data_IF_654276907793
#
_entry.id   IF_654276907793
#
_cell.length_a   1.000
_cell.length_b   1.000
_cell.length_c   1.000
_cell.angle_alpha   90.00
_cell.angle_beta   90.00
_cell.angle_gamma   90.00
#
_symmetry.space_group_name_H-M   'P 1'
#
loop_
_entity.id
_entity.type
_entity.pdbx_description
1 polymer ?
#
# COMPACT_ATOMS: atom_id res chain seq x y z
N UNK A 1 4.93 14.22 -13.34
CA UNK A 1 4.15 14.45 -12.16
C UNK A 1 3.21 15.97 -12.74
N UNK A 2 1.90 15.82 -12.40
CA UNK A 2 1.21 16.94 -12.27
C UNK A 2 0.80 17.19 -11.02
N UNK A 3 1.03 18.27 -10.84
CA UNK A 3 0.95 19.16 -9.44
C UNK A 3 0.08 19.44 -9.18
N UNK A 4 -1.19 19.49 -8.85
CA UNK A 4 -2.46 20.08 -8.54
C UNK A 4 -2.71 20.73 -7.38
N UNK A 5 -2.20 20.69 -6.37
CA UNK A 5 -2.01 21.57 -5.42
C UNK A 5 -0.89 22.72 -5.44
N UNK A 6 -0.84 23.67 -6.04
CA UNK A 6 0.42 24.84 -5.81
C UNK A 6 0.98 24.91 -4.90
N UNK A 7 0.55 25.17 -3.65
CA UNK A 7 1.33 25.34 -2.07
C UNK A 7 2.03 24.29 -1.86
N UNK A 8 1.83 23.18 -2.47
CA UNK A 8 2.67 21.79 -1.80
C UNK A 8 4.01 22.23 -1.97
N UNK A 9 4.89 22.94 -1.10
CA UNK A 9 6.29 23.15 -1.42
C UNK A 9 7.67 22.03 -1.42
N UNK A 10 6.65 20.82 -0.60
CA UNK A 10 7.60 19.94 0.41
C UNK A 10 7.09 18.22 -0.48
N UNK A 11 5.94 18.10 -0.31
CA UNK A 11 5.11 17.00 -0.15
C UNK A 11 5.34 16.42 -2.38
N UNK A 12 5.52 17.10 -2.19
CA UNK A 12 5.66 16.31 -4.20
C UNK A 12 7.18 16.08 -4.37
N UNK A 13 8.20 16.90 -3.66
CA UNK A 13 9.62 16.43 -3.76
C UNK A 13 9.76 14.54 -3.00
N UNK A 14 9.18 14.38 -1.97
CA UNK A 14 8.80 13.32 -1.12
C UNK A 14 8.48 12.27 -2.14
N UNK A 15 7.18 12.36 -2.64
CA UNK A 15 6.49 11.90 -3.75
C UNK A 15 7.34 11.28 -5.04
N UNK A 16 7.67 11.87 -5.07
CA UNK A 16 9.14 12.07 -6.33
C UNK A 16 9.83 10.94 -6.50
N UNK A 17 10.79 11.30 -4.64
CA UNK A 17 11.58 10.65 -4.38
C UNK A 17 11.11 9.17 -4.29
N UNK A 18 10.22 9.38 -3.72
CA UNK A 18 9.23 7.67 -3.52
C UNK A 18 8.79 6.90 -4.86
N UNK A 19 8.74 7.77 -6.04
CA UNK A 19 8.15 7.10 -7.29
C UNK A 19 9.66 6.78 -7.81
N UNK A 20 10.65 7.28 -7.79
CA UNK A 20 11.82 7.16 -8.10
C UNK A 20 12.38 5.88 -7.83
N UNK A 21 12.60 5.51 -6.25
CA UNK A 21 12.56 4.44 -5.12
C UNK A 21 11.64 3.21 -5.83
N UNK A 22 10.34 3.47 -6.16
CA UNK A 22 9.43 2.23 -6.72
C UNK A 22 9.77 1.87 -8.67
N UNK A 23 10.37 2.95 -9.08
CA UNK A 23 10.96 2.69 -10.34
C UNK A 23 12.62 1.80 -9.92
N UNK A 24 12.83 2.05 -9.45
CA UNK A 24 14.40 1.37 -8.93
C UNK A 24 13.92 0.13 -8.80
N UNK A 25 12.92 -0.54 -7.62
CA UNK A 25 12.25 -1.25 -7.23
C UNK A 25 12.05 -2.10 -8.39
N UNK A 26 11.17 -1.72 -9.37
CA UNK A 26 10.32 -2.72 -10.84
C UNK A 26 11.82 -2.91 -11.95
N UNK A 27 12.86 -1.96 -11.19
CA UNK A 27 14.02 -2.43 -12.54
C UNK A 27 14.30 -1.43 -13.55
N UNK A 28 13.70 -0.40 -13.53
CA UNK A 28 13.63 0.95 -14.25
C UNK A 28 14.95 1.78 -13.67
N UNK A 29 15.38 2.76 -14.74
CA UNK A 29 16.54 3.79 -14.28
C UNK A 29 15.93 4.91 -15.00
N UNK A 30 15.85 5.99 -13.60
CA UNK A 30 15.44 7.28 -13.67
C UNK A 30 16.10 8.12 -14.18
N UNK A 31 16.13 8.05 -15.51
CA UNK A 31 16.87 9.40 -16.29
C UNK A 31 16.55 10.66 -16.11
N UNK A 32 15.47 11.15 -15.85
CA UNK A 32 15.25 12.28 -15.81
C UNK A 32 13.93 12.99 -14.99
N UNK A 33 12.96 13.60 -14.45
CA UNK A 33 12.35 14.30 -14.07
C UNK A 33 11.26 15.06 -14.19
N UNK A 34 10.21 14.94 -15.09
CA UNK A 34 9.42 16.47 -15.70
C UNK A 34 7.89 16.40 -14.53
N UNK A 35 8.20 18.12 -14.18
CA UNK A 35 6.74 18.31 -13.05
C UNK A 35 6.32 19.47 -14.29
N UNK A 36 4.85 19.05 -13.79
CA UNK A 36 3.84 20.77 -14.39
C UNK A 36 2.99 21.14 -13.00
N UNK A 37 3.10 22.28 -12.76
CA UNK A 37 2.20 23.04 -11.64
C UNK A 37 0.78 22.93 -12.82
N UNK A 38 -0.41 22.83 -12.66
CA UNK A 38 -1.55 23.03 -12.23
C UNK A 38 -2.86 22.63 -12.09
N UNK A 39 -3.56 23.83 -11.96
CA UNK A 39 -5.11 23.18 -10.89
C UNK A 39 -5.86 22.26 -10.98
N UNK A 40 -5.42 21.89 -12.40
CA UNK A 40 -6.33 21.18 -12.47
C UNK A 40 -5.60 19.89 -13.70
N UNK A 41 -5.79 18.30 -13.79
CA UNK A 41 -5.23 17.77 -14.83
C UNK A 41 -5.84 18.38 -16.34
N UNK A 42 -5.07 17.66 -17.19
CA UNK A 42 -5.45 18.11 -18.72
C UNK A 42 -6.19 16.90 -18.88
N UNK A 43 -7.67 17.26 -19.37
CA UNK A 43 -8.64 15.46 -20.07
C UNK A 43 -7.92 14.56 -20.72
N UNK A 44 -7.37 15.38 -21.40
CA UNK A 44 -6.27 14.13 -22.60
C UNK A 44 -5.48 13.40 -22.33
N UNK A 45 -4.19 14.36 -21.62
CA UNK A 45 -2.99 13.95 -20.96
C UNK A 45 -2.50 13.90 -19.95
N UNK A 46 -3.30 14.40 -18.96
CA UNK A 46 -3.11 14.74 -17.76
C UNK A 46 -1.85 16.15 -17.71
N UNK A 47 -0.86 15.74 -18.32
CA UNK A 47 -0.02 17.15 -18.67
C UNK A 47 -0.83 18.68 -19.86
N UNK A 48 -0.40 19.60 -19.90
CA UNK A 48 -0.15 20.80 -20.95
C UNK A 48 0.02 19.98 -22.28
N UNK A 49 -0.67 20.47 -23.27
CA UNK A 49 -0.08 20.01 -24.38
C UNK A 49 1.36 20.32 -24.74
N UNK A 50 1.66 21.59 -24.76
CA UNK A 50 3.25 22.31 -24.52
C UNK A 50 4.17 21.28 -24.14
N UNK A 51 3.75 20.62 -22.19
CA UNK A 51 4.81 20.14 -21.66
C UNK A 51 4.50 18.48 -22.12
N UNK A 52 3.65 18.29 -23.26
CA UNK A 52 3.57 16.77 -23.81
C UNK A 52 4.98 16.50 -24.57
N UNK A 53 4.79 18.03 -25.22
CA UNK A 53 5.76 18.33 -26.78
C UNK A 53 7.66 18.35 -26.03
N UNK A 54 7.32 18.92 -24.96
CA UNK A 54 8.70 18.75 -24.25
C UNK A 54 9.12 17.57 -24.02
N UNK A 55 7.97 17.01 -23.52
CA UNK A 55 8.79 15.04 -22.97
C UNK A 55 8.75 14.63 -24.30
N UNK A 56 8.12 15.08 -25.44
CA UNK A 56 8.02 13.90 -26.68
C UNK A 56 9.96 14.16 -27.40
N UNK A 57 10.02 15.68 -27.13
CA UNK A 57 11.71 15.90 -27.25
C UNK A 57 12.59 15.24 -26.38
N UNK A 58 12.37 15.22 -25.11
CA UNK A 58 13.23 14.30 -24.13
C UNK A 58 13.67 12.75 -24.53
N UNK A 59 12.07 12.49 -24.48
CA UNK A 59 11.86 10.83 -24.74
C UNK A 59 12.97 10.53 -25.87
N UNK A 60 12.72 11.58 -27.11
CA UNK A 60 13.71 11.15 -28.46
C UNK A 60 14.94 11.33 -27.71
N UNK A 61 15.30 12.44 -27.38
CA UNK A 61 16.79 12.85 -27.28
C UNK A 61 17.74 11.97 -26.42
N UNK A 62 16.81 11.46 -25.10
CA UNK A 62 17.44 10.63 -23.97
C UNK A 62 16.91 8.83 -24.53
N UNK A 63 16.82 8.76 -25.77
CA UNK A 63 16.29 7.62 -25.72
C UNK A 63 15.37 6.43 -25.10
N UNK A 64 14.10 7.26 -24.22
CA UNK A 64 13.70 6.51 -23.03
C UNK A 64 12.90 5.66 -24.09
N UNK A 65 12.40 4.45 -22.96
CA UNK A 65 11.76 3.42 -23.16
C UNK A 65 10.04 3.18 -23.02
N UNK A 66 10.37 4.02 -21.62
CA UNK A 66 9.07 3.97 -20.76
C UNK A 66 8.99 5.33 -20.11
N UNK A 67 7.92 5.90 -20.05
CA UNK A 67 7.12 7.07 -19.43
C UNK A 67 6.22 6.74 -18.09
N UNK A 68 6.61 7.30 -17.12
CA UNK A 68 5.65 6.79 -15.81
C UNK A 68 5.46 7.86 -15.02
N UNK A 69 4.06 8.13 -14.86
CA UNK A 69 3.25 9.20 -14.41
C UNK A 69 2.97 8.81 -13.22
N UNK A 70 3.33 9.71 -12.11
CA UNK A 70 3.21 9.48 -10.67
C UNK A 70 1.37 9.63 -10.16
N UNK A 71 0.54 10.40 -11.33
CA UNK A 71 -0.53 10.68 -11.09
C UNK A 71 -1.20 9.28 -12.00
N UNK A 72 -2.43 9.13 -11.30
CA UNK A 72 -3.09 8.00 -11.84
C UNK A 72 -3.61 8.33 -13.12
N UNK A 73 -3.50 7.69 -14.69
CA UNK A 73 -3.73 7.70 -15.72
C UNK A 73 -5.36 7.62 -15.89
N UNK A 74 -6.16 8.41 -16.89
CA UNK A 74 -7.60 7.64 -17.17
C UNK A 74 -7.64 6.67 -18.79
N UNK A 75 -7.67 6.19 -19.02
CA UNK A 75 -7.22 5.09 -20.25
C UNK A 75 -7.75 5.82 -21.59
N UNK A 76 -8.08 7.01 -21.31
CA UNK A 76 -7.90 7.90 -22.88
C UNK A 76 -6.55 9.28 -22.50
N UNK A 77 -6.55 9.40 -21.50
CA UNK A 77 -5.29 9.99 -20.95
C UNK A 77 -3.61 9.18 -21.79
N UNK A 78 -3.45 7.76 -21.17
CA UNK A 78 -2.99 6.63 -21.79
C UNK A 78 -2.59 6.52 -22.70
N UNK A 79 -3.58 6.50 -23.63
CA UNK A 79 -3.98 5.83 -25.02
C UNK A 79 -3.25 7.26 -26.08
N UNK A 80 -3.32 8.64 -25.31
CA UNK A 80 -3.11 10.20 -26.12
C UNK A 80 -1.38 10.11 -25.83
N UNK A 81 -1.22 9.58 -24.75
CA UNK A 81 0.12 10.01 -24.63
C UNK A 81 1.19 8.56 -24.86
N UNK A 82 0.62 7.54 -25.12
CA UNK A 82 1.44 6.77 -26.12
C UNK A 82 1.57 6.88 -27.52
N UNK A 83 0.46 7.09 -28.06
CA UNK A 83 0.74 7.71 -29.17
C UNK A 83 0.95 8.90 -29.56
N UNK A 84 1.29 10.30 -28.47
CA UNK A 84 1.95 11.47 -28.93
C UNK A 84 3.38 10.60 -28.95
N UNK A 85 4.02 10.01 -27.69
CA UNK A 85 5.22 9.41 -27.10
C UNK A 85 5.78 8.49 -27.99
N UNK A 86 5.16 7.61 -28.95
CA UNK A 86 5.79 6.72 -29.12
C UNK A 86 6.39 5.89 -28.26
N UNK A 87 6.49 5.95 -27.02
CA UNK A 87 6.54 4.96 -26.15
C UNK A 87 6.16 4.65 -25.05
N UNK A 88 6.57 3.72 -23.94
CA UNK A 88 5.38 2.49 -23.21
C UNK A 88 4.69 3.68 -22.18
N UNK A 89 3.26 3.78 -21.99
CA UNK A 89 2.81 5.06 -21.06
C UNK A 89 2.63 4.36 -19.35
N UNK A 90 3.49 4.20 -18.39
CA UNK A 90 2.75 3.75 -17.12
C UNK A 90 2.25 4.70 -16.10
N UNK A 91 1.46 4.44 -15.63
CA UNK A 91 0.80 5.52 -14.09
C UNK A 91 1.78 4.75 -12.59
N UNK A 92 1.36 5.40 -12.09
CA UNK A 92 2.38 4.91 -10.16
C UNK A 92 1.08 3.65 -10.14
N UNK A 93 -0.07 3.38 -10.34
CA UNK A 93 -0.90 2.07 -10.03
C UNK A 93 -0.13 0.87 -11.04
N UNK A 94 0.25 1.13 -12.30
CA UNK A 94 0.75 0.20 -13.11
C UNK A 94 2.20 -0.73 -12.13
N UNK A 95 2.74 1.02 -12.10
CA UNK A 95 4.31 0.33 -11.72
C UNK A 95 3.83 -0.17 -10.53
N UNK A 96 3.30 -0.02 -9.08
CA UNK A 96 2.82 -0.78 -8.02
C UNK A 96 2.81 -2.13 -8.40
N UNK A 97 1.71 -2.65 -9.10
CA UNK A 97 1.47 -3.58 -9.88
C UNK A 97 2.58 -4.62 -10.14
N UNK A 98 3.69 -4.06 -11.09
CA UNK A 98 4.63 -4.82 -11.32
C UNK A 98 5.74 -4.96 -10.48
N UNK A 99 5.77 -3.83 -9.48
CA UNK A 99 6.68 -4.67 -8.24
C UNK A 99 6.03 -5.53 -7.45
N UNK A 100 4.59 -5.79 -7.31
CA UNK A 100 3.79 -6.72 -6.97
C UNK A 100 4.10 -8.01 -7.11
N UNK A 101 3.60 -8.06 -8.38
CA UNK A 101 4.16 -9.39 -9.14
C UNK A 101 5.65 -9.91 -9.46
N UNK A 102 6.90 -8.71 -8.79
CA UNK A 102 8.09 -9.72 -8.56
C UNK A 102 8.37 -10.15 -7.39
N UNK A 103 7.14 -9.90 -6.14
CA UNK A 103 7.29 -9.99 -5.02
C UNK A 103 6.58 -10.91 -4.61
N UNK A 104 5.38 -11.08 -5.87
CA UNK A 104 4.42 -12.09 -5.11
C UNK A 104 4.70 -13.41 -5.08
N UNK A 105 4.82 -14.33 -3.93
CA UNK A 105 5.68 -15.36 -3.91
C UNK A 105 3.97 -16.71 -3.75
N UNK A 106 2.83 -16.75 -3.75
CA UNK A 106 1.98 -17.04 -3.50
C UNK A 106 0.66 -17.22 -4.53
N UNK A 107 0.02 -18.13 -4.43
CA UNK A 107 -0.91 -18.18 -5.37
C UNK A 107 -1.93 -17.02 -5.37
N UNK A 108 -2.34 -16.89 -4.49
CA UNK A 108 -3.81 -15.58 -4.33
C UNK A 108 -3.38 -14.40 -4.34
N UNK A 109 -1.72 -14.06 -4.06
CA UNK A 109 -1.52 -12.59 -4.51
C UNK A 109 -0.98 -12.48 -5.89
N UNK A 110 -0.96 -13.69 -6.76
CA UNK A 110 -0.28 -13.56 -8.38
C UNK A 110 -1.85 -13.45 -9.25
N UNK A 111 -3.46 -14.38 -8.61
CA UNK A 111 -4.41 -14.15 -8.72
C UNK A 111 -5.42 -12.68 -8.50
N UNK A 112 -4.62 -12.03 -7.26
CA UNK A 112 -4.78 -10.89 -7.26
C UNK A 112 -4.80 -9.66 -7.83
N UNK A 113 -2.82 -10.12 -8.08
CA UNK A 113 -1.89 -8.74 -8.96
C UNK A 113 -3.04 -9.04 -10.50
N UNK A 114 -3.08 -9.97 -11.01
CA UNK A 114 -3.58 -10.31 -11.96
C UNK A 114 -5.42 -9.86 -12.14
N UNK A 115 -6.17 -9.96 -11.77
CA UNK A 115 -7.31 -9.55 -11.38
C UNK A 115 -7.34 -7.98 -11.68
N UNK A 116 -6.57 -6.93 -10.78
CA UNK A 116 -6.15 -5.85 -10.68
C UNK A 116 -5.24 -5.28 -12.16
N UNK A 117 -4.75 -6.08 -12.65
CA UNK A 117 -4.15 -5.47 -14.15
C UNK A 117 -5.25 -5.63 -15.38
N UNK A 118 -5.97 -7.00 -15.57
CA UNK A 118 -6.91 -7.13 -16.46
C UNK A 118 -8.29 -5.88 -16.22
N UNK A 119 -8.47 -5.85 -14.97
CA UNK A 119 -9.30 -4.81 -14.79
C UNK A 119 -9.41 -3.86 -15.11
N UNK A 120 -7.66 -2.92 -14.55
CA UNK A 120 -7.15 -1.64 -14.69
C UNK A 120 -7.20 -1.48 -16.38
N UNK A 121 -6.87 -2.83 -16.84
CA UNK A 121 -6.79 -3.19 -18.77
C UNK A 121 -7.79 -3.01 -19.44
N UNK A 122 -8.95 -3.15 -19.08
CA UNK A 122 -9.96 -3.55 -19.70
C UNK A 122 -10.84 -2.33 -20.13
N UNK A 123 -10.84 -1.33 -19.83
CA UNK A 123 -11.40 -0.13 -20.32
C UNK A 123 -10.26 0.54 -21.54
N UNK A 124 -9.27 0.32 -20.74
CA UNK A 124 -7.92 0.46 -22.28
C UNK A 124 -7.82 -0.07 -23.86
N UNK A 125 -7.95 -1.29 -23.27
CA UNK A 125 -7.99 -2.22 -24.33
C UNK A 125 -9.60 -2.09 -25.36
N UNK A 126 -10.53 -2.04 -24.67
CA UNK A 126 -11.96 -1.41 -25.16
C UNK A 126 -11.88 -0.36 -25.82
N UNK A 127 -11.06 1.31 -25.53
CA UNK A 127 -11.12 2.02 -26.21
C UNK A 127 -10.22 2.32 -27.42
N UNK A 128 -8.87 1.08 -27.15
CA UNK A 128 -7.78 0.71 -27.94
C UNK A 128 -8.65 0.38 -29.27
N UNK A 129 -9.26 -0.79 -28.84
CA UNK A 129 -10.27 -1.77 -30.07
C UNK A 129 -11.14 -1.12 -30.43
N UNK A 130 -11.89 -0.16 -30.24
CA UNK A 130 -12.83 0.63 -30.89
C UNK A 130 -12.52 2.02 -31.80
N UNK A 131 -11.09 2.25 -31.21
CA UNK A 131 -10.71 3.33 -32.63
C UNK A 131 -10.07 2.75 -33.12
N UNK A 132 -9.35 1.71 -33.32
CA UNK A 132 -9.38 0.71 -34.58
C UNK A 132 -9.80 0.21 -35.43
N UNK A 133 -11.67 -0.12 -35.07
CA UNK A 133 -12.44 -0.19 -35.83
C UNK A 133 -13.33 0.77 -36.23
N UNK A 134 -13.12 2.03 -35.90
CA UNK A 134 -13.56 3.32 -36.62
C UNK A 134 -12.66 4.02 -37.90
N UNK A 135 -10.86 3.31 -37.27
CA UNK A 135 -10.11 3.80 -38.36
C UNK A 135 -9.97 2.43 -39.64
N UNK A 136 -10.22 1.65 -39.66
CA UNK A 136 -10.19 0.63 -40.60
C UNK A 136 -11.77 0.34 -41.57
N UNK A 137 -12.64 1.01 -40.59
CA UNK A 137 -14.18 0.83 -41.41
C UNK A 137 -15.02 2.27 -41.50
N UNK A 138 -14.66 3.22 -42.53
CA UNK A 138 -15.15 4.19 -42.48
C UNK A 138 -16.59 3.80 -43.91
N UNK A 139 -17.65 3.16 -43.47
CA UNK A 139 -18.75 2.39 -44.34
C UNK A 139 -18.51 1.35 -44.48
N UNK A 140 -18.79 0.05 -43.91
CA UNK A 140 -19.37 -1.27 -44.56
C UNK A 140 -18.84 -2.09 -43.58
N UNK A 141 -20.23 -2.91 -42.65
CA UNK A 141 -19.94 -4.57 -42.29
C UNK A 141 -19.75 -5.52 -42.86
N UNK A 142 -18.34 -6.25 -42.38
CA UNK A 142 -18.22 -7.38 -42.15
C UNK A 142 -16.42 -7.83 -41.63
N UNK A 143 -16.01 -8.24 -40.80
CA UNK A 143 -15.04 -8.68 -39.88
C UNK A 143 -14.35 -8.41 -38.96
N UNK A 144 -14.11 -6.57 -39.09
CA UNK A 144 -13.77 -6.14 -37.59
C UNK A 144 -14.64 -6.44 -36.14
N UNK A 145 -16.04 -6.44 -36.25
CA UNK A 145 -16.54 -6.75 -35.09
C UNK A 145 -16.38 -7.65 -34.74
N UNK A 146 -15.88 -8.69 -35.27
CA UNK A 146 -15.65 -10.14 -34.87
C UNK A 146 -14.50 -9.94 -34.11
N UNK A 147 -13.39 -9.58 -34.97
CA UNK A 147 -12.16 -9.02 -33.85
C UNK A 147 -12.12 -8.26 -32.82
N UNK A 148 -12.83 -7.29 -32.38
CA UNK A 148 -13.28 -6.34 -31.19
C UNK A 148 -14.02 -7.37 -30.47
N UNK A 149 -14.98 -7.81 -30.63
CA UNK A 149 -15.74 -8.42 -29.66
C UNK A 149 -14.75 -10.07 -28.88
N UNK A 150 -14.23 -10.08 -29.88
CA UNK A 150 -13.30 -12.03 -29.47
C UNK A 150 -12.46 -11.47 -28.37
N UNK A 151 -11.47 -9.96 -28.60
CA UNK A 151 -10.65 -9.92 -27.44
C UNK A 151 -11.00 -9.18 -26.17
N UNK A 152 -12.48 -8.58 -26.56
CA UNK A 152 -13.12 -8.04 -25.43
C UNK A 152 -13.98 -9.09 -24.51
N UNK A 153 -14.25 -10.34 -25.44
CA UNK A 153 -14.73 -11.64 -24.71
C UNK A 153 -13.63 -12.38 -23.97
N UNK A 154 -12.56 -12.41 -24.35
CA UNK A 154 -11.62 -13.01 -23.73
C UNK A 154 -10.98 -12.38 -22.96
N UNK A 155 -11.32 -11.02 -22.58
CA UNK A 155 -10.37 -10.34 -21.41
C UNK A 155 -12.09 -10.64 -20.13
N UNK A 156 -12.84 -10.85 -20.98
CA UNK A 156 -13.51 -10.49 -19.84
C UNK A 156 -13.98 -12.09 -18.92
N UNK A 157 -13.50 -13.11 -20.07
CA UNK A 157 -13.36 -14.43 -19.79
C UNK A 157 -12.58 -14.96 -18.99
N UNK A 158 -11.36 -14.10 -19.08
CA UNK A 158 -10.19 -14.05 -17.70
C UNK A 158 -10.59 -14.08 -16.41
N UNK A 159 -11.39 -12.48 -16.16
CA UNK A 159 -11.57 -11.85 -15.16
C UNK A 159 -12.17 -12.61 -15.02
N UNK A 160 -13.53 -13.47 -15.31
CA UNK A 160 -14.53 -14.32 -14.59
C UNK A 160 -13.53 -15.23 -13.83
N UNK A 161 -12.69 -16.12 -14.55
CA UNK A 161 -11.76 -17.30 -14.10
C UNK A 161 -11.21 -16.73 -13.20
N UNK A 162 -10.31 -15.89 -13.41
CA UNK A 162 -9.67 -15.25 -12.48
C UNK A 162 -10.18 -15.62 -10.53
N UNK A 163 -11.17 -14.35 -10.58
CA UNK A 163 -12.57 -14.27 -10.24
C UNK A 163 -12.90 -15.32 -9.25
N UNK A 164 -13.50 -16.49 -9.92
CA UNK A 164 -13.98 -17.51 -9.49
C UNK A 164 -12.82 -18.71 -8.87
N UNK A 165 -11.59 -18.49 -9.31
CA UNK A 165 -10.60 -19.36 -9.01
C UNK A 165 -10.02 -18.27 -7.36
N UNK A 166 -10.16 -17.74 -7.55
CA UNK A 166 -9.21 -16.09 -6.36
C UNK A 166 -11.05 -16.65 -4.82
N UNK A 167 -11.91 -16.55 -5.36
CA UNK A 167 -13.40 -16.36 -4.66
C UNK A 167 -12.92 -18.27 -3.79
N UNK A 168 -12.43 -18.63 -4.62
CA UNK A 168 -12.54 -20.36 -3.97
C UNK A 168 -11.05 -20.27 -2.76
N UNK A 169 -9.81 -19.64 -3.17
CA UNK A 169 -9.06 -19.97 -2.38
C UNK A 169 -8.95 -18.94 -0.95
N UNK A 170 -10.01 -17.96 -1.24
CA UNK A 170 -10.29 -16.84 -0.02
C UNK A 170 -10.92 -17.94 1.10
N UNK A 171 -11.83 -18.57 1.00
CA UNK A 171 -12.71 -19.23 1.77
C UNK A 171 -11.59 -20.24 2.56
N UNK A 172 -10.85 -20.76 1.57
CA UNK A 172 -10.04 -21.81 2.31
C UNK A 172 -8.86 -20.79 3.37
N UNK A 173 -8.67 -19.78 3.01
CA UNK A 173 -7.65 -19.10 3.56
C UNK A 173 -8.14 -18.47 5.19
N UNK A 174 -9.55 -17.77 4.81
CA UNK A 174 -10.45 -17.98 6.34
C UNK A 174 -10.70 -18.80 6.94
N UNK A 175 -11.15 -20.48 6.44
CA UNK A 175 -11.32 -21.40 7.12
C UNK A 175 -9.94 -21.82 7.66
N UNK A 176 -8.67 -21.49 7.13
CA UNK A 176 -7.48 -21.29 8.05
C UNK A 176 -7.38 -20.64 9.54
N UNK A 177 -7.54 -18.96 8.91
CA UNK A 177 -7.55 -18.39 10.14
C UNK A 177 -8.27 -18.61 11.08
N UNK A 178 -9.81 -19.16 11.10
CA UNK A 178 -10.61 -19.47 12.31
C UNK A 178 -10.22 -20.75 12.82
N UNK A 179 -9.71 -21.69 12.54
CA UNK A 179 -9.38 -23.25 12.92
C UNK A 179 -7.94 -22.57 13.61
N UNK A 180 -7.16 -21.24 13.56
CA UNK A 180 -6.02 -20.72 14.09
C UNK A 180 -6.53 -20.08 15.38
N UNK A 181 -7.75 -19.43 15.39
CA UNK A 181 -8.49 -18.77 16.38
C UNK A 181 -9.16 -19.96 17.46
N UNK A 182 -9.36 -21.00 16.84
CA UNK A 182 -10.00 -22.23 17.57
C UNK A 182 -9.15 -22.75 18.79
N UNK A 183 -8.05 -22.51 18.33
CA UNK A 183 -6.55 -23.07 18.86
C UNK A 183 -5.91 -22.16 19.81
N UNK A 184 -6.90 -21.25 20.14
CA UNK A 184 -6.19 -20.58 21.57
C UNK A 184 -5.02 -19.58 21.35
N UNK A 185 -4.40 -19.00 20.51
CA UNK A 185 -3.45 -18.78 20.16
C UNK A 185 -3.52 -17.28 20.00
N UNK A 186 -3.36 -16.62 20.48
CA UNK A 186 -3.58 -14.76 20.28
C UNK A 186 -2.67 -14.41 18.47
N UNK A 187 -3.05 -13.65 17.38
CA UNK A 187 -2.72 -13.72 16.75
C UNK A 187 -2.12 -11.87 17.18
N UNK A 188 -0.95 -11.56 16.65
CA UNK A 188 -0.04 -10.17 16.29
C UNK A 188 0.30 -10.00 14.87
N UNK A 189 -0.10 -8.43 14.89
CA UNK A 189 -0.03 -8.07 13.13
C UNK A 189 0.85 -6.82 13.15
N UNK A 190 2.46 -6.89 12.26
CA UNK A 190 3.24 -5.88 12.15
C UNK A 190 2.58 -5.22 10.69
N UNK A 191 2.52 -3.77 11.02
CA UNK A 191 1.90 -3.13 9.83
C UNK A 191 2.37 -1.52 10.28
N UNK A 192 2.30 -0.25 9.17
CA UNK A 192 2.96 0.47 8.82
C UNK A 192 3.52 0.40 7.44
N UNK A 193 4.27 1.91 7.26
CA UNK A 193 4.51 2.24 5.89
C UNK A 193 6.18 1.69 5.57
N UNK A 194 6.51 1.69 4.18
CA UNK A 194 7.64 0.56 3.77
C UNK A 194 8.92 1.53 4.44
N UNK A 195 10.00 0.72 4.61
CA UNK A 195 11.26 1.31 5.20
C UNK A 195 10.95 1.19 6.98
N UNK A 196 9.90 1.30 7.43
CA UNK A 196 9.46 1.85 8.92
C UNK A 196 9.98 0.55 9.86
N UNK A 197 10.48 -0.48 9.28
CA UNK A 197 11.20 -1.28 10.12
C UNK A 197 10.28 -3.28 10.39
N UNK A 198 9.35 -3.04 10.09
CA UNK A 198 8.67 -3.93 9.90
C UNK A 198 9.25 -5.56 10.08
N UNK A 199 9.51 -6.03 9.00
CA UNK A 199 10.25 -6.83 8.80
C UNK A 199 11.93 -7.43 9.90
N UNK A 200 12.16 -5.71 9.60
CA UNK A 200 13.43 -5.53 10.99
C UNK A 200 12.97 -6.60 12.44
N UNK A 201 11.78 -6.14 12.99
CA UNK A 201 10.99 -6.45 14.43
C UNK A 201 10.57 -7.48 14.09
N UNK A 202 9.91 -7.68 13.46
CA UNK A 202 9.68 -8.91 12.57
C UNK A 202 11.01 -10.16 12.97
N UNK A 203 11.91 -9.96 12.40
CA UNK A 203 13.64 -10.99 12.68
C UNK A 203 13.40 -10.94 14.05
N UNK A 204 13.60 -9.58 14.53
CA UNK A 204 14.28 -9.19 16.18
C UNK A 204 13.36 -10.32 16.82
N UNK A 205 11.79 -10.45 16.88
CA UNK A 205 10.58 -11.29 17.69
C UNK A 205 10.97 -12.85 17.38
N UNK A 206 11.38 -12.81 16.11
CA UNK A 206 11.17 -14.28 15.54
C UNK A 206 12.49 -14.95 15.58
N UNK A 207 14.09 -13.94 15.88
CA UNK A 207 15.01 -14.88 15.26
C UNK A 207 15.26 -15.26 13.66
N UNK A 208 14.21 -15.16 13.14
CA UNK A 208 14.74 -15.28 11.32
C UNK A 208 14.93 -14.32 10.95
N UNK A 209 15.53 -14.41 9.71
CA UNK A 209 17.09 -13.61 8.89
C UNK A 209 16.31 -13.55 7.60
N UNK A 210 14.95 -12.81 7.59
CA UNK A 210 14.49 -12.49 6.30
C UNK A 210 15.38 -11.06 5.81
N UNK A 211 15.09 -11.03 4.64
CA UNK A 211 15.65 -9.93 3.91
C UNK A 211 15.16 -8.63 4.18
N UNK A 212 15.77 -7.85 4.83
CA UNK A 212 15.53 -6.48 5.24
C UNK A 212 15.94 -5.32 4.23
N UNK A 213 15.08 -4.98 3.10
CA UNK A 213 15.34 -3.89 2.39
C UNK A 213 14.35 -2.87 2.88
N UNK A 214 15.21 -1.55 2.67
CA UNK A 214 14.23 -0.13 3.15
C UNK A 214 13.45 -0.12 2.04
N UNK A 215 13.15 -1.04 0.53
CA UNK A 215 12.25 -1.05 -0.30
C UNK A 215 10.85 -1.37 0.08
N UNK A 216 9.78 -0.89 -0.89
CA UNK A 216 8.32 -0.82 -1.03
C UNK A 216 8.54 -2.33 -1.74
N UNK A 217 7.48 -2.55 -0.95
CA UNK A 217 6.15 -4.05 -1.29
C UNK A 217 7.00 -5.28 -0.75
N UNK A 218 8.09 -5.21 -0.31
CA UNK A 218 9.06 -6.68 -0.01
C UNK A 218 8.35 -7.82 0.57
N UNK A 219 6.99 -7.89 1.44
CA UNK A 219 6.57 -8.60 1.96
C UNK A 219 4.82 -8.32 1.56
N UNK A 220 4.73 -9.35 0.47
CA UNK A 220 3.49 -9.47 0.20
C UNK A 220 2.39 -10.60 0.27
N UNK A 221 3.47 -11.66 0.92
CA UNK A 221 2.52 -12.84 1.83
C UNK A 221 2.82 -12.87 2.45
N UNK A 222 1.70 -13.14 3.94
CA UNK A 222 1.87 -12.93 5.22
C UNK A 222 1.84 -14.42 5.83
N UNK A 223 3.15 -14.86 6.22
CA UNK A 223 3.62 -15.71 7.01
C UNK A 223 2.90 -15.69 8.51
N UNK A 224 2.14 -16.66 9.17
CA UNK A 224 2.48 -16.84 10.32
C UNK A 224 3.43 -17.42 11.37
N UNK A 225 4.39 -16.49 12.15
CA UNK A 225 5.46 -17.28 12.65
C UNK A 225 4.95 -17.72 14.38
N UNK A 226 5.10 -18.77 14.97
CA UNK A 226 4.87 -19.15 16.39
C UNK A 226 5.97 -18.65 17.15
N UNK A 227 5.87 -17.64 17.68
CA UNK A 227 6.69 -17.97 18.67
C UNK A 227 6.50 -17.72 19.92
N UNK A 228 7.65 -18.53 21.19
CA UNK A 228 6.96 -18.73 22.39
C UNK A 228 8.04 -17.72 23.21
N UNK A 229 6.84 -17.05 24.10
CA UNK A 229 7.54 -16.25 25.03
C UNK A 229 7.23 -16.73 26.13
N UNK A 230 8.07 -16.55 27.27
CA UNK A 230 8.23 -17.17 29.02
C UNK A 230 6.76 -17.49 29.53
N UNK A 231 5.89 -16.66 29.06
CA UNK A 231 4.07 -17.02 29.46
C UNK A 231 2.88 -17.23 28.32
N UNK A 232 2.94 -17.31 27.43
CA UNK A 232 2.28 -17.45 26.22
C UNK A 232 2.97 -17.24 25.15
N UNK A 233 2.46 -18.54 23.99
CA UNK A 233 2.79 -18.64 22.79
C UNK A 233 2.07 -17.47 21.96
N UNK A 234 2.01 -16.93 20.96
CA UNK A 234 1.61 -16.19 20.14
C UNK A 234 1.93 -16.37 18.50
N UNK A 235 0.96 -15.79 17.49
CA UNK A 235 1.22 -15.84 16.04
C UNK A 235 1.87 -14.65 16.12
N UNK A 236 2.99 -14.56 15.09
CA UNK A 236 3.52 -12.67 14.81
C UNK A 236 3.41 -12.95 12.86
N UNK A 237 2.72 -11.80 12.40
CA UNK A 237 2.97 -11.85 11.69
C UNK A 237 2.96 -10.77 10.30
N UNK A 238 4.43 -10.46 9.65
CA UNK A 238 4.40 -9.44 8.80
C UNK A 238 3.90 -9.30 7.45
N UNK A 239 3.27 -7.75 7.44
CA UNK A 239 2.40 -7.75 6.08
C UNK A 239 3.37 -7.17 5.30
N UNK A 240 2.32 -6.43 4.20
CA UNK A 240 2.65 -5.59 3.47
C UNK A 240 2.97 -3.88 3.83
N UNK A 241 3.84 -3.40 3.42
CA UNK A 241 3.87 -2.23 3.88
C UNK A 241 3.50 -1.21 3.03
N UNK A 242 2.51 -0.25 3.72
CA UNK A 242 1.66 0.78 3.28
C UNK A 242 2.80 2.14 1.91
N UNK A 243 2.39 2.38 0.89
CA UNK A 243 3.14 3.41 0.38
C UNK A 243 1.90 4.68 0.81
N UNK A 244 2.79 6.10 -0.20
CA UNK A 244 2.15 7.32 0.29
C UNK A 244 1.20 6.86 -1.21
N UNK A 245 -0.58 7.27 -1.28
CA UNK A 245 -1.02 7.99 -2.15
C UNK A 245 -1.45 6.37 -2.67
N UNK A 246 -1.59 5.49 -2.01
CA UNK A 246 -1.81 3.86 -2.45
C UNK A 246 -3.05 3.59 -3.11
N UNK A 247 -3.26 3.62 -4.26
CA UNK A 247 -4.63 4.04 -4.59
C UNK A 247 -5.84 2.97 -3.84
N UNK A 248 -6.84 3.27 -3.66
CA UNK A 248 -8.24 1.87 -3.07
C UNK A 248 -8.57 0.86 -3.97
N UNK A 249 -8.32 0.87 -4.75
CA UNK A 249 -8.46 -0.47 -6.20
C UNK A 249 -7.53 -1.29 -5.39
N UNK A 250 -6.05 -1.13 -5.36
CA UNK A 250 -5.14 -1.38 -4.89
C UNK A 250 -5.29 -2.01 -3.75
N UNK A 251 -5.79 -1.42 -2.59
CA UNK A 251 -6.03 -2.18 -1.04
C UNK A 251 -7.60 -3.27 -1.55
N UNK A 252 -8.39 -2.74 -2.42
CA UNK A 252 -8.99 -4.18 -2.95
C UNK A 252 -8.50 -5.28 -3.03
N UNK A 253 -7.27 -5.54 -3.79
CA UNK A 253 -6.63 -6.00 -4.40
C UNK A 253 -6.07 -7.34 -3.33
N UNK A 254 -5.62 -6.42 -2.41
CA UNK A 254 -4.82 -7.11 -0.87
C UNK A 254 -5.89 -7.57 0.08
N UNK A 255 -6.65 -7.34 -0.50
CA UNK A 255 -8.41 -7.60 1.11
C UNK A 255 -8.05 -9.22 2.05
N UNK A 256 -7.13 -9.80 1.33
CA UNK A 256 -6.57 -10.92 2.33
C UNK A 256 -5.54 -10.79 3.20
N UNK A 257 -4.51 -9.58 3.09
CA UNK A 257 -3.40 -9.38 3.35
C UNK A 257 -3.79 -8.67 5.02
N UNK A 258 -4.86 -8.21 3.84
CA UNK A 258 -5.56 -6.84 5.10
C UNK A 258 -6.84 -7.57 5.90
N UNK A 259 -7.38 -9.16 5.90
CA UNK A 259 -7.76 -9.38 6.34
C UNK A 259 -7.03 -10.21 7.54
N UNK A 260 -6.04 -10.70 7.36
CA UNK A 260 -4.90 -10.94 8.54
C UNK A 260 -4.60 -9.59 9.64
N UNK A 261 -4.90 -8.68 9.23
CA UNK A 261 -5.10 -7.31 10.23
C UNK A 261 -5.95 -7.46 10.84
N UNK A 262 -7.68 -7.47 10.01
CA UNK A 262 -8.77 -7.73 10.89
C UNK A 262 -8.90 -8.79 11.54
N UNK A 263 -8.65 -10.30 11.10
CA UNK A 263 -8.28 -11.09 12.25
C UNK A 263 -7.16 -11.43 13.08
N UNK A 264 -6.58 -10.18 13.35
CA UNK A 264 -5.76 -10.30 14.47
C UNK A 264 -6.36 -9.55 15.59
N UNK A 265 -5.78 -10.50 16.85
CA UNK A 265 -5.97 -9.82 18.62
C UNK A 265 -4.90 -8.29 18.86
N UNK A 266 -4.10 -8.46 18.27
CA UNK A 266 -2.86 -6.85 18.25
C UNK A 266 -2.70 -6.26 17.28
N UNK A 267 -2.70 -5.28 16.77
CA UNK A 267 -1.95 -4.34 15.85
C UNK A 267 -0.69 -3.65 15.96
N UNK A 268 0.42 -3.76 15.71
CA UNK A 268 1.52 -2.84 15.99
C UNK A 268 1.75 -2.35 14.54
N UNK A 269 1.20 -0.61 14.90
CA UNK A 269 1.56 -0.14 13.81
C UNK A 269 2.85 0.82 14.13
N UNK A 270 4.02 0.30 13.18
CA UNK A 270 5.03 0.90 13.26
C UNK A 270 5.46 1.99 12.60
N UNK A 271 6.29 2.83 12.68
CA UNK A 271 6.15 4.33 12.64
C UNK A 271 7.85 4.64 13.02
N UNK A 272 8.27 5.42 11.46
CA UNK A 272 10.01 5.38 11.33
C UNK A 272 9.92 7.11 12.38
N UNK A 273 10.15 6.54 13.56
CA UNK A 273 11.12 7.99 14.09
C UNK A 273 11.84 9.11 13.58
N UNK A 274 12.66 8.52 12.74
CA UNK A 274 13.47 8.99 12.13
C UNK A 274 13.57 10.08 10.85
N UNK A 275 11.99 9.79 10.50
CA UNK A 275 11.57 10.74 9.06
C UNK A 275 10.98 12.03 10.00
N UNK A 276 11.35 12.73 8.74
CA UNK A 276 10.92 14.40 9.38
C UNK A 276 10.05 14.61 9.99
N UNK A 277 9.06 15.51 10.77
CA UNK A 277 8.12 15.90 11.59
C UNK A 277 6.82 15.53 10.36
N UNK A 278 6.97 16.32 9.27
CA UNK A 278 5.67 16.46 8.58
C UNK A 278 5.49 15.36 7.80
N UNK A 279 6.39 14.40 7.86
CA UNK A 279 6.55 12.98 6.45
C UNK A 279 5.83 12.03 7.54
N UNK A 280 6.81 12.37 8.82
CA UNK A 280 6.40 11.24 10.13
C UNK A 280 4.56 11.16 10.30
N UNK A 281 4.59 12.50 10.81
CA UNK A 281 2.84 12.69 10.99
C UNK A 281 1.94 12.42 9.42
N UNK A 282 2.25 12.92 8.30
CA UNK A 282 1.43 12.10 7.01
C UNK A 282 1.25 10.71 7.02
N UNK A 283 2.50 9.59 7.31
CA UNK A 283 2.67 8.38 7.40
C UNK A 283 1.91 7.90 8.79
N UNK A 284 1.32 8.39 9.71
CA UNK A 284 0.66 8.05 10.78
C UNK A 284 -0.46 8.05 10.73
N UNK A 285 -0.73 9.40 10.02
CA UNK A 285 -2.01 9.72 9.75
C UNK A 285 -2.87 8.84 8.94
N UNK A 286 -2.10 8.62 7.72
CA UNK A 286 -2.82 8.17 6.32
C UNK A 286 -2.81 6.39 7.12
N UNK A 287 -1.36 5.62 7.87
CA UNK A 287 -2.12 4.48 8.52
C UNK A 287 -3.48 4.42 9.21
N UNK A 288 -3.86 5.04 9.95
CA UNK A 288 -4.77 5.13 11.28
C UNK A 288 -6.28 5.16 10.08
N UNK A 289 -5.57 6.32 8.93
CA UNK A 289 -7.09 6.56 8.26
C UNK A 289 -7.61 4.72 7.13
N UNK A 290 -6.11 3.94 6.84
CA UNK A 290 -6.52 2.85 6.68
C UNK A 290 -7.01 1.58 7.23
N UNK A 291 -6.59 1.77 8.87
CA UNK A 291 -6.84 0.91 9.30
C UNK A 291 -8.23 1.19 10.30
N UNK A 292 -8.38 2.06 10.18
CA UNK A 292 -9.93 2.78 10.64
C UNK A 292 -10.97 2.64 9.63
N UNK A 293 -10.53 2.84 8.11
CA UNK A 293 -10.95 1.98 6.69
C UNK A 293 -11.40 0.49 7.01
N UNK A 294 -10.27 -0.25 7.56
CA UNK A 294 -10.57 -1.73 7.33
C UNK A 294 -11.39 -1.85 9.14
N UNK A 295 -11.89 -1.30 9.88
CA UNK A 295 -13.03 -1.29 10.97
C UNK A 295 -12.11 -2.05 12.18
N UNK A 296 -10.57 -1.66 12.01
CA UNK A 296 -10.17 -1.82 13.37
C UNK A 296 -10.00 -0.52 14.02
N UNK A 297 -10.31 -1.39 15.85
CA UNK A 297 -10.44 -0.76 17.02
C UNK A 297 -9.36 0.26 17.61
N UNK A 298 -9.02 1.47 18.15
CA UNK A 298 -8.08 1.40 18.70
C UNK A 298 -7.66 1.05 19.59
N UNK A 299 -8.58 0.23 20.54
CA UNK A 299 -7.96 -0.87 21.73
C UNK A 299 -7.13 -1.74 21.49
N UNK A 300 -7.16 -2.36 20.14
CA UNK A 300 -5.97 -3.16 19.32
C UNK A 300 -4.79 -3.06 18.97
N UNK A 301 -4.46 -1.31 18.78
CA UNK A 301 -3.75 -0.87 18.00
C UNK A 301 -2.25 -0.75 19.35
N UNK A 302 -1.01 -0.67 19.07
CA UNK A 302 -0.01 -0.64 19.84
C UNK A 302 0.72 0.45 18.66
N UNK A 303 1.42 1.50 19.27
CA UNK A 303 2.63 2.36 18.23
C UNK A 303 3.59 1.89 18.54
N UNK A 304 4.35 1.60 17.64
CA UNK A 304 5.80 1.54 17.75
C UNK A 304 6.29 1.97 17.04
N UNK A 305 7.26 3.19 17.58
CA UNK A 305 7.94 4.19 17.32
C UNK A 305 9.75 3.48 17.01
N UNK A 306 10.07 3.31 15.93
CA UNK A 306 10.89 2.34 15.78
C UNK A 306 12.34 3.44 15.21
N UNK A 307 13.50 2.73 14.99
CA UNK A 307 14.83 3.30 14.68
C UNK A 307 15.27 4.94 15.38
N UNK A 308 15.26 4.73 17.22
CA UNK A 308 15.33 5.66 18.03
C UNK A 308 16.87 6.05 17.79
N UNK A 309 17.21 5.00 17.60
CA UNK A 309 18.91 4.95 17.17
C UNK A 309 19.61 5.91 16.14
N UNK A 310 18.69 6.19 15.62
CA UNK A 310 18.86 7.12 14.33
C UNK A 310 18.64 8.76 14.53
N UNK A 311 18.23 9.33 15.76
CA UNK A 311 18.01 10.57 16.27
C UNK A 311 18.59 10.94 17.50
N UNK A 312 18.97 11.67 17.86
CA UNK A 312 19.40 12.52 19.32
C UNK A 312 17.86 12.63 20.28
N UNK A 313 18.52 12.77 21.16
CA UNK A 313 17.50 12.76 22.65
C UNK A 313 16.59 13.71 22.53
N UNK A 314 17.31 14.65 22.16
CA UNK A 314 16.93 16.15 21.92
C UNK A 314 15.77 16.20 20.61
N UNK A 315 15.90 15.70 19.78
CA UNK A 315 15.09 15.43 18.48
C UNK A 315 14.21 14.43 19.05
N UNK A 316 14.21 13.53 19.33
CA UNK A 316 13.21 12.32 19.79
C UNK A 316 12.22 12.82 20.98
N UNK A 317 12.79 13.80 21.88
CA UNK A 317 11.83 14.69 22.65
C UNK A 317 10.83 15.65 22.35
N UNK A 318 11.67 16.54 21.00
CA UNK A 318 10.59 16.97 20.17
C UNK A 318 9.56 16.63 19.87
N UNK A 319 9.79 15.48 18.90
CA UNK A 319 8.99 14.65 18.04
C UNK A 319 7.76 13.70 19.16
N UNK A 320 8.29 13.75 20.15
CA UNK A 320 6.88 12.88 21.36
C UNK A 320 6.06 14.52 21.68
N UNK A 321 6.38 15.50 21.96
CA UNK A 321 5.64 16.33 21.88
C UNK A 321 4.39 17.01 21.13
N UNK A 322 4.86 16.57 19.38
CA UNK A 322 3.75 16.90 18.81
C UNK A 322 3.13 15.42 18.04
N UNK A 323 3.69 14.39 18.75
CA UNK A 323 3.24 13.11 18.62
C UNK A 323 2.28 12.80 20.29
N UNK A 324 2.05 13.40 21.24
CA UNK A 324 1.73 13.38 21.97
C UNK A 324 -0.48 13.33 22.01
N UNK A 325 -0.68 13.79 21.44
CA UNK A 325 -1.92 13.95 20.81
C UNK A 325 -2.77 12.12 20.53
N UNK A 326 -1.75 11.48 19.80
CA UNK A 326 -1.65 10.16 19.53
C UNK A 326 -1.60 9.32 20.45
N UNK A 327 -0.69 9.58 21.12
CA UNK A 327 0.43 8.47 22.38
C UNK A 327 -0.92 8.85 23.48
N UNK A 328 -2.00 9.79 23.83
CA UNK A 328 -2.44 9.56 25.23
C UNK A 328 -4.14 9.28 24.74
N UNK A 329 -3.92 8.17 23.13
CA UNK A 329 -5.34 7.87 23.07
C UNK A 329 -4.99 6.30 22.44
N UNK A 330 -3.56 5.55 22.27
CA UNK A 330 -2.63 4.46 21.67
C UNK A 330 -1.37 4.26 23.00
N UNK A 331 -1.67 2.95 23.11
CA UNK A 331 -0.50 2.27 24.34
C UNK A 331 0.75 2.57 22.90
N UNK A 332 1.81 3.24 23.68
CA UNK A 332 3.37 3.15 22.49
C UNK A 332 4.20 2.98 23.39
N UNK A 333 5.48 2.50 22.47
CA UNK A 333 6.60 2.08 22.78
C UNK A 333 8.11 2.13 21.79
N UNK A 334 8.44 2.60 22.06
CA UNK A 334 9.76 3.24 21.53
C UNK A 334 11.32 2.05 21.30
N UNK A 335 11.25 2.16 19.76
CA UNK A 335 12.14 0.33 19.50
C UNK A 335 13.31 0.85 18.69
N UNK A 336 14.53 0.14 19.22
CA UNK A 336 15.50 0.43 18.05
C UNK A 336 15.87 -1.50 17.64
N UNK A 337 15.19 -1.77 16.57
CA UNK A 337 15.11 -3.17 15.77
C UNK A 337 16.47 -3.67 15.22
N UNK A 338 17.14 -2.00 15.09
CA UNK A 338 18.77 -2.43 14.81
C UNK A 338 19.75 -3.23 16.12
N UNK A 339 19.44 -2.13 17.42
CA UNK A 339 20.22 -2.16 18.51
C UNK A 339 19.36 -3.46 19.19
N UNK A 340 17.75 -3.80 19.27
CA UNK A 340 17.74 -4.62 20.19
C UNK A 340 16.62 -3.72 21.26
N UNK A 341 17.02 -2.49 21.28
CA UNK A 341 16.56 -1.64 22.39
C UNK A 341 15.14 -1.72 22.40
N UNK A 342 14.41 -1.57 23.62
CA UNK A 342 12.85 -1.54 23.82
C UNK A 342 12.02 -2.76 23.46
N UNK A 343 12.88 -3.81 23.13
CA UNK A 343 12.13 -5.52 22.21
C UNK A 343 11.02 -5.85 23.44
N UNK A 344 12.06 -5.68 25.01
CA UNK A 344 11.61 -6.64 25.65
C UNK A 344 10.15 -5.70 26.27
N UNK A 345 10.49 -4.39 26.33
CA UNK A 345 9.01 -3.98 26.38
C UNK A 345 7.84 -3.70 25.39
N UNK A 346 8.29 -3.94 24.17
CA UNK A 346 7.36 -4.17 23.12
C UNK A 346 6.23 -5.47 23.98
N UNK A 347 7.31 -6.76 24.12
CA UNK A 347 6.87 -8.14 24.45
C UNK A 347 5.78 -7.40 25.89
N UNK A 348 6.15 -7.01 26.97
CA UNK A 348 5.46 -6.47 27.97
C UNK A 348 3.92 -5.93 27.40
N UNK A 349 3.90 -5.12 26.42
CA UNK A 349 3.12 -4.36 25.86
C UNK A 349 2.30 -5.21 25.17
N UNK A 350 2.48 -6.01 24.60
CA UNK A 350 1.39 -7.01 23.65
C UNK A 350 1.12 -7.99 24.68
N UNK A 351 1.79 -8.51 26.07
CA UNK A 351 1.20 -9.10 27.08
C UNK A 351 -0.01 -8.43 27.61
N UNK A 352 0.35 -7.80 28.19
CA UNK A 352 -0.47 -6.92 29.27
C UNK A 352 -1.95 -6.75 28.03
N UNK A 353 -1.41 -6.18 26.95
CA UNK A 353 -2.70 -5.91 26.28
C UNK A 353 -3.61 -7.53 26.25
N UNK A 354 -2.94 -8.25 25.61
CA UNK A 354 -3.67 -9.55 25.42
C UNK A 354 -3.95 -10.14 26.53
N UNK A 355 -3.76 -9.86 28.13
CA UNK A 355 -4.72 -9.68 28.90
C UNK A 355 -5.67 -9.39 29.56
N UNK A 356 -5.65 -7.94 29.26
CA UNK A 356 -7.02 -7.17 29.21
C UNK A 356 -7.94 -7.75 28.33
N UNK A 357 -7.62 -8.00 27.04
CA UNK A 357 -8.55 -8.49 26.37
C UNK A 357 -8.94 -10.04 26.54
N UNK A 358 -8.50 -11.01 27.16
CA UNK A 358 -8.65 -12.27 27.79
C UNK A 358 -9.76 -12.11 29.46
N UNK A 359 -9.71 -10.63 29.67
CA UNK A 359 -10.52 -10.70 31.34
C UNK A 359 -11.97 -10.41 30.37
N UNK A 360 -13.17 -11.19 30.40
CA UNK A 360 -14.05 -11.36 30.04
C UNK A 360 -15.04 -9.51 30.45
N UNK A 361 -14.99 -8.92 30.23
CA UNK A 361 -15.79 -8.04 30.46
C UNK A 361 -17.38 -8.41 30.86
N UNK A 362 -17.80 -8.27 31.98
CA UNK A 362 -18.59 -7.99 32.79
C UNK A 362 -18.38 -6.64 32.90
N UNK A 363 -18.71 -5.69 31.49
CA UNK A 363 -19.61 -4.19 31.67
C UNK A 363 -20.70 -4.65 31.07
N UNK A 364 -22.01 -4.52 31.66
CA UNK A 364 -22.73 -4.16 31.00
C UNK A 364 -23.12 -3.18 29.83
N UNK A 365 -24.06 -3.25 29.52
CA UNK A 365 -25.23 -2.12 28.88
C UNK A 365 -25.19 -1.31 29.58
N UNK A 366 -24.33 -0.13 29.42
CA UNK A 366 -25.27 1.30 29.69
C UNK A 366 -23.98 2.57 28.69
N UNK A 367 -25.09 2.42 27.83
CA UNK A 367 -25.24 4.57 27.10
C UNK A 367 -23.55 4.91 26.85
N UNK A 368 -23.94 5.15 25.51
CA UNK A 368 -23.40 6.82 25.09
C UNK A 368 -22.42 7.73 24.99
N UNK A 369 -21.81 7.61 23.77
CA UNK A 369 -21.65 8.78 23.14
C UNK A 369 -20.59 9.95 23.96
N UNK A 370 -19.47 9.95 23.84
CA UNK A 370 -18.65 11.14 24.05
C UNK A 370 -16.88 11.25 23.60
N UNK A 371 -16.67 10.03 23.27
CA UNK A 371 -14.83 9.84 22.94
C UNK A 371 -15.13 9.87 21.38
N UNK A 372 -15.97 10.15 20.55
CA UNK A 372 -16.19 10.40 18.70
C UNK A 372 -15.48 11.15 18.34
N UNK A 373 -16.13 12.37 19.28
CA UNK A 373 -15.72 13.94 18.60
C UNK A 373 -14.68 14.00 18.54
N UNK A 374 -13.80 13.76 19.64
CA UNK A 374 -12.19 14.38 19.20
C UNK A 374 -11.51 13.63 18.35
N UNK A 375 -11.88 12.60 17.46
CA UNK A 375 -10.97 12.03 16.93
C UNK A 375 -11.41 12.41 15.54
N UNK A 376 -12.72 13.30 15.17
CA UNK A 376 -12.76 13.64 14.03
C UNK A 376 -11.43 14.80 13.73
N UNK A 377 -11.23 15.50 14.95
CA UNK A 377 -10.01 16.57 14.53
C UNK A 377 -8.67 16.30 14.36
N UNK A 378 -8.17 15.01 14.41
CA UNK A 378 -7.11 14.68 14.43
C UNK A 378 -7.28 13.90 13.07
N UNK A 379 -7.85 13.45 12.41
CA UNK A 379 -8.13 12.92 11.68
C UNK A 379 -8.36 14.25 10.14
#
# INVERSE_FOLDING_TARGET
>A
MVKTDPHDHTLYKIRLTELAQLAEVAGYKVVDTVIQVRRREHSSYCLGKGKVQEVKELVKKLEIDTVIFYNILKSNQKYNLEKQLNVEVIDRYDLTLEIFDKSASDKISKLQIELARLTKAFPYEKLKAAVKYLVEHPGKKSMGEYAYHSVIKQLRKRIKKVRKELEALIEIHEKRIRERKEKGKPIVCLTGYYGAGKTSIFNALTGLNKPVTGKPFTTLSSKYYLISNHTSELFIIDTIGFALDLDPRLIDSFKLTLNDIKASDIVLLIVDISDPLGLLLLKLKTSLNILKDLGITYDKIILVLNKIDKISEEELKQKLVFLHPYMSIFTYVLVSAKTGRGLDELLAKIENKLSEHKAPTLRQEVGGTTQSSHFASLL
#
